data_IF_795480309763
#
_entry.id   IF_795480309763
#
_cell.length_a   1.000
_cell.length_b   1.000
_cell.length_c   1.000
_cell.angle_alpha   90.00
_cell.angle_beta   90.00
_cell.angle_gamma   90.00
#
_symmetry.space_group_name_H-M   'P 1'
#
loop_
_entity.id
_entity.type
_entity.pdbx_description
1 polymer ?
#
# COMPACT_ATOMS: atom_id res chain seq x y z
N UNK A 1 -32.42 -50.33 -54.86
CA UNK A 1 -32.04 -50.22 -56.36
C UNK A 1 -31.17 -48.90 -57.03
N UNK A 2 -29.97 -48.90 -57.53
CA UNK A 2 -29.73 -47.80 -57.66
C UNK A 2 -28.13 -46.98 -57.61
N UNK A 3 -27.43 -47.20 -57.33
CA UNK A 3 -26.08 -46.45 -57.16
C UNK A 3 -25.79 -45.18 -58.49
N UNK A 4 -25.80 -44.50 -57.98
CA UNK A 4 -24.73 -43.49 -58.98
C UNK A 4 -24.30 -42.23 -58.37
N UNK A 5 -23.03 -42.51 -57.65
CA UNK A 5 -21.41 -42.05 -58.42
C UNK A 5 -20.96 -40.40 -58.20
N UNK A 6 -20.58 -40.83 -56.99
CA UNK A 6 -19.23 -39.48 -56.72
C UNK A 6 -19.08 -39.04 -58.34
N UNK A 7 -19.19 -37.73 -58.46
CA UNK A 7 -17.40 -36.97 -59.51
C UNK A 7 -17.84 -35.85 -59.86
N UNK A 8 -17.48 -35.08 -59.65
CA UNK A 8 -17.21 -33.77 -59.93
C UNK A 8 -17.76 -32.46 -59.08
N UNK A 9 -17.23 -32.00 -57.95
CA UNK A 9 -17.46 -30.90 -57.38
C UNK A 9 -16.18 -30.50 -56.46
N UNK A 10 -15.38 -30.74 -57.04
CA UNK A 10 -13.72 -30.84 -56.68
C UNK A 10 -12.76 -29.84 -57.44
N UNK A 11 -13.10 -28.29 -58.23
CA UNK A 11 -12.19 -27.55 -58.65
C UNK A 11 -12.91 -26.08 -58.74
N UNK A 12 -13.25 -25.81 -57.60
CA UNK A 12 -13.46 -24.42 -57.96
C UNK A 12 -13.09 -23.62 -55.86
N UNK A 13 -12.34 -24.47 -55.14
CA UNK A 13 -12.30 -23.90 -53.77
C UNK A 13 -10.67 -23.42 -53.19
N UNK A 14 -10.36 -23.08 -54.60
CA UNK A 14 -8.63 -22.93 -54.19
C UNK A 14 -7.98 -21.66 -55.05
N UNK A 15 -8.94 -20.33 -54.89
CA UNK A 15 -8.24 -19.27 -55.50
C UNK A 15 -8.66 -18.03 -54.47
N UNK A 16 -9.47 -17.97 -53.27
CA UNK A 16 -9.57 -17.23 -52.47
C UNK A 16 -8.85 -17.30 -51.08
N UNK A 17 -7.86 -17.75 -50.56
CA UNK A 17 -7.14 -17.54 -49.38
C UNK A 17 -5.37 -17.44 -49.84
N UNK A 18 -5.19 -16.28 -50.44
CA UNK A 18 -3.98 -15.52 -50.49
C UNK A 18 -3.82 -14.11 -50.76
N UNK A 19 -5.10 -13.50 -49.90
CA UNK A 19 -5.37 -12.32 -50.32
C UNK A 19 -5.44 -11.70 -49.02
N UNK A 20 -5.84 -12.73 -47.72
CA UNK A 20 -6.01 -11.77 -46.30
C UNK A 20 -4.63 -12.10 -45.34
N UNK A 21 -3.94 -12.65 -45.38
CA UNK A 21 -2.48 -12.66 -44.48
C UNK A 21 -1.46 -11.64 -44.08
N UNK A 22 -1.92 -10.07 -44.97
CA UNK A 22 -1.17 -8.94 -45.20
C UNK A 22 -1.38 -8.32 -44.43
N UNK A 23 -2.84 -7.92 -43.66
CA UNK A 23 -2.95 -6.63 -42.62
C UNK A 23 -3.72 -7.11 -41.60
N UNK A 24 -3.84 -8.46 -40.93
CA UNK A 24 -3.31 -8.93 -39.71
C UNK A 24 -2.12 -8.67 -38.93
N UNK A 25 -0.95 -9.37 -39.49
CA UNK A 25 0.31 -8.37 -38.83
C UNK A 25 0.43 -6.88 -39.06
N UNK A 26 0.23 -6.58 -39.77
CA UNK A 26 0.38 -4.55 -39.38
C UNK A 26 -0.10 -4.22 -38.23
N UNK A 27 -1.93 -4.56 -37.97
CA UNK A 27 -2.54 -4.08 -37.05
C UNK A 27 -1.81 -4.64 -35.70
N UNK A 28 -1.28 -5.73 -36.00
CA UNK A 28 -0.66 -6.34 -34.47
C UNK A 28 1.05 -5.56 -34.09
N UNK A 29 1.63 -5.46 -35.05
CA UNK A 29 2.77 -4.68 -35.19
C UNK A 29 2.68 -3.21 -34.45
N UNK A 30 1.52 -2.63 -34.80
CA UNK A 30 1.00 -1.05 -34.00
C UNK A 30 0.72 -0.87 -32.81
N UNK A 31 0.08 -1.91 -32.40
CA UNK A 31 -0.75 -2.01 -31.10
C UNK A 31 0.61 -2.50 -30.47
N UNK A 32 1.64 -3.57 -30.86
CA UNK A 32 3.10 -3.33 -30.00
C UNK A 32 3.90 -2.42 -29.59
N UNK A 33 3.84 -1.86 -30.54
CA UNK A 33 4.97 -0.12 -30.49
C UNK A 33 4.12 0.58 -30.21
N UNK A 34 3.17 0.88 -30.04
CA UNK A 34 2.08 1.62 -28.84
C UNK A 34 2.31 1.19 -27.82
N UNK A 35 2.56 -0.22 -27.53
CA UNK A 35 2.59 -0.56 -26.07
C UNK A 35 4.08 -0.27 -25.24
N UNK A 36 5.07 -0.42 -25.96
CA UNK A 36 6.39 -0.12 -26.00
C UNK A 36 6.62 1.01 -25.70
N UNK A 37 6.13 1.94 -26.66
CA UNK A 37 6.49 3.91 -27.27
C UNK A 37 5.61 4.22 -25.16
N UNK A 38 4.44 3.78 -25.09
CA UNK A 38 3.54 3.88 -23.59
C UNK A 38 4.14 3.50 -22.26
N UNK A 39 5.03 2.40 -22.34
CA UNK A 39 5.69 1.90 -21.31
C UNK A 39 6.92 2.91 -21.12
N UNK A 40 7.69 3.21 -22.54
CA UNK A 40 8.90 3.74 -22.41
C UNK A 40 8.89 5.31 -21.72
N UNK A 41 7.53 6.30 -21.98
CA UNK A 41 6.87 7.03 -22.10
C UNK A 41 6.51 7.33 -20.72
N UNK A 42 6.00 6.05 -19.86
CA UNK A 42 5.51 6.04 -18.85
C UNK A 42 7.08 5.74 -17.87
N UNK A 43 7.94 5.15 -17.99
CA UNK A 43 9.43 4.87 -17.52
C UNK A 43 9.81 6.22 -17.70
N UNK A 44 9.75 7.06 -18.50
CA UNK A 44 10.48 8.31 -18.58
C UNK A 44 9.87 9.42 -17.99
N UNK A 45 8.76 9.38 -18.01
CA UNK A 45 7.88 9.83 -17.09
C UNK A 45 7.94 9.73 -15.12
N UNK A 46 8.16 8.40 -15.33
CA UNK A 46 8.78 8.15 -13.81
C UNK A 46 10.29 8.99 -13.21
N UNK A 47 11.45 9.05 -14.28
CA UNK A 47 11.99 8.99 -14.30
C UNK A 47 12.62 10.91 -13.99
N UNK A 48 11.26 11.86 -14.33
CA UNK A 48 11.32 12.99 -14.44
C UNK A 48 10.78 14.10 -13.21
N UNK A 49 10.09 13.51 -12.40
CA UNK A 49 9.26 14.52 -11.57
C UNK A 49 9.82 14.13 -9.97
N UNK A 50 11.33 14.02 -9.68
CA UNK A 50 12.22 14.01 -8.64
C UNK A 50 13.34 14.54 -8.63
N UNK A 51 13.04 15.68 -9.13
CA UNK A 51 14.74 16.79 -9.34
C UNK A 51 15.00 17.98 -8.32
N UNK A 52 13.86 17.47 -7.04
CA UNK A 52 14.57 17.86 -5.82
C UNK A 52 15.62 17.33 -5.64
N UNK A 53 16.74 17.38 -5.07
CA UNK A 53 17.66 16.20 -4.94
C UNK A 53 17.60 15.14 -3.80
N UNK A 54 17.09 14.13 -3.73
CA UNK A 54 16.74 13.47 -2.40
C UNK A 54 17.94 13.41 -1.42
N UNK A 55 18.29 13.62 -0.29
CA UNK A 55 19.40 13.81 0.37
C UNK A 55 19.57 12.38 1.03
N UNK A 56 20.18 11.35 0.89
CA UNK A 56 20.63 10.40 1.65
C UNK A 56 21.17 9.91 2.50
N UNK A 57 20.33 9.18 3.82
CA UNK A 57 21.28 9.72 5.24
C UNK A 57 22.27 10.79 5.80
N UNK A 58 21.19 11.70 6.14
CA UNK A 58 21.95 12.66 6.39
C UNK A 58 22.45 12.83 7.28
N UNK A 59 23.58 13.56 7.49
CA UNK A 59 24.32 13.78 9.22
C UNK A 59 24.03 14.53 10.33
N UNK A 60 23.37 14.53 11.01
CA UNK A 60 22.92 15.28 11.92
C UNK A 60 21.20 16.18 12.12
N UNK A 61 20.74 17.29 12.90
CA UNK A 61 19.41 17.18 12.49
C UNK A 61 18.99 17.92 11.24
N UNK A 62 17.66 17.61 10.58
CA UNK A 62 17.14 17.90 9.32
C UNK A 62 16.55 19.59 9.91
N UNK A 63 16.88 20.59 9.20
CA UNK A 63 16.61 21.59 9.52
C UNK A 63 15.66 22.37 8.00
N UNK A 64 15.71 22.08 6.81
CA UNK A 64 15.49 22.38 5.49
C UNK A 64 14.09 21.12 5.11
N UNK A 65 13.03 21.96 4.50
CA UNK A 65 11.84 21.12 4.13
C UNK A 65 12.73 20.29 2.58
N UNK A 66 11.89 19.39 2.55
CA UNK A 66 12.84 18.34 1.23
C UNK A 66 12.18 16.88 1.30
N UNK A 67 12.54 16.05 0.69
CA UNK A 67 12.56 14.62 0.75
C UNK A 67 14.03 14.23 1.26
N UNK A 68 13.68 13.22 2.11
CA UNK A 68 15.20 12.43 2.50
C UNK A 68 15.01 10.94 2.25
N UNK A 69 16.06 10.12 1.80
CA UNK A 69 16.36 8.57 2.39
C UNK A 69 16.87 8.49 3.07
N UNK A 70 16.50 6.93 4.19
CA UNK A 70 17.42 6.59 4.95
C UNK A 70 17.94 5.04 5.22
N UNK A 71 18.54 4.44 5.46
CA UNK A 71 18.35 3.45 6.12
C UNK A 71 18.55 3.12 7.36
N UNK A 72 18.38 2.09 8.35
CA UNK A 72 18.96 1.22 9.69
C UNK A 72 18.83 0.03 9.41
N UNK A 73 19.77 -0.60 10.40
CA UNK A 73 20.04 -2.07 10.38
C UNK A 73 18.84 -2.03 11.39
N UNK A 74 18.19 -3.36 10.84
CA UNK A 74 16.99 -3.93 12.12
C UNK A 74 17.01 -5.40 12.14
N UNK A 75 17.44 -6.53 12.91
CA UNK A 75 17.35 -7.62 12.87
C UNK A 75 18.39 -8.34 12.37
N UNK A 76 19.69 -7.82 11.73
CA UNK A 76 20.42 -7.77 10.98
C UNK A 76 20.07 -7.62 9.24
N UNK A 77 18.81 -6.81 9.13
CA UNK A 77 18.50 -6.65 7.74
C UNK A 77 18.48 -4.88 7.91
N UNK A 78 19.08 -4.54 6.43
CA UNK A 78 18.95 -3.01 6.21
C UNK A 78 17.82 -3.13 6.34
N UNK A 79 16.60 -1.74 6.37
CA UNK A 79 15.73 -1.34 6.01
C UNK A 79 15.82 -0.05 5.67
N UNK A 80 14.68 0.11 4.68
CA UNK A 80 15.28 1.40 4.36
C UNK A 80 13.82 2.72 4.63
N UNK A 81 13.79 3.52 4.26
CA UNK A 81 12.55 4.84 4.27
C UNK A 81 13.01 6.00 4.17
N UNK A 82 11.54 6.54 3.04
CA UNK A 82 11.31 8.41 2.73
C UNK A 82 10.81 9.03 3.81
N UNK A 83 11.30 10.07 4.17
CA UNK A 83 10.69 11.23 4.75
C UNK A 83 10.29 12.15 4.00
N UNK A 84 9.38 12.73 4.16
CA UNK A 84 8.85 14.03 3.25
C UNK A 84 9.09 15.15 4.82
N UNK A 85 9.40 16.17 4.68
CA UNK A 85 9.51 17.29 5.80
C UNK A 85 9.00 18.46 4.72
N UNK A 86 7.72 18.59 5.65
CA UNK A 86 6.88 20.27 5.03
C UNK A 86 7.60 20.89 4.69
N UNK A 87 6.92 22.19 3.63
CA UNK A 87 7.26 23.34 3.31
C UNK A 87 7.33 24.11 4.41
N UNK A 88 6.16 23.96 5.26
CA UNK A 88 5.87 24.40 6.68
C UNK A 88 6.19 24.24 7.68
N UNK A 89 7.63 23.38 8.15
CA UNK A 89 8.81 22.72 8.82
C UNK A 89 9.53 24.01 9.56
N UNK A 90 9.43 23.88 10.74
CA UNK A 90 10.40 25.16 11.70
C UNK A 90 11.10 24.12 12.92
N UNK A 91 11.99 24.21 12.51
CA UNK A 91 13.18 23.65 13.53
C UNK A 91 13.02 24.28 14.94
N UNK A 92 12.76 23.63 16.00
CA UNK A 92 12.12 23.96 17.07
C UNK A 92 10.58 23.98 17.48
N UNK A 93 10.06 23.45 16.49
CA UNK A 93 8.65 23.61 16.57
C UNK A 93 8.19 21.72 16.06
N UNK A 94 7.72 20.86 17.16
CA UNK A 94 7.33 19.90 16.83
C UNK A 94 6.30 19.44 15.90
N UNK A 95 6.52 19.36 15.01
CA UNK A 95 5.48 18.77 14.03
C UNK A 95 4.61 17.35 14.06
N UNK A 96 3.38 17.08 14.44
CA UNK A 96 2.65 15.99 13.85
C UNK A 96 3.37 14.77 13.03
N UNK A 97 3.87 13.56 13.02
CA UNK A 97 4.13 12.14 12.41
C UNK A 97 3.17 11.64 11.94
N UNK A 98 2.95 11.43 9.96
CA UNK A 98 2.22 9.92 9.89
C UNK A 98 2.88 9.02 9.16
N UNK A 99 2.80 7.83 9.32
CA UNK A 99 3.23 6.83 8.94
C UNK A 99 2.93 6.06 7.76
N UNK A 100 3.22 6.15 6.81
CA UNK A 100 2.21 5.95 5.22
C UNK A 100 2.98 4.58 4.82
N UNK A 101 2.33 3.31 4.86
CA UNK A 101 2.95 1.99 4.37
C UNK A 101 2.08 1.58 3.16
N UNK A 102 2.99 1.14 2.30
CA UNK A 102 2.51 0.69 1.06
C UNK A 102 1.59 -0.60 1.54
N UNK A 103 0.84 -1.00 0.43
CA UNK A 103 0.47 -2.37 0.10
C UNK A 103 1.12 -3.54 -0.11
N UNK A 104 0.84 -4.92 -0.03
CA UNK A 104 1.16 -6.32 -0.62
C UNK A 104 1.60 -5.90 -1.97
N UNK A 105 2.92 -5.87 -2.30
CA UNK A 105 3.52 -5.99 -3.61
C UNK A 105 3.86 -4.67 -4.05
N UNK A 106 3.54 -3.56 -3.51
CA UNK A 106 4.45 -2.29 -3.21
C UNK A 106 5.68 -1.94 -3.09
N UNK A 107 5.95 -0.62 -2.95
CA UNK A 107 7.09 0.09 -1.85
C UNK A 107 7.20 1.22 -1.54
N UNK A 108 8.11 1.80 -1.01
CA UNK A 108 8.01 2.67 -0.30
C UNK A 108 7.35 4.02 -1.33
N UNK A 109 8.35 4.33 -2.80
CA UNK A 109 8.54 4.79 -3.72
C UNK A 109 7.28 5.19 -4.23
N UNK A 110 6.37 3.81 -4.37
CA UNK A 110 4.90 3.92 -4.46
C UNK A 110 4.28 4.66 -3.43
N UNK A 111 4.09 4.40 -2.44
CA UNK A 111 3.43 5.01 -1.67
C UNK A 111 3.49 6.82 -1.41
N UNK A 112 4.82 6.77 -1.31
CA UNK A 112 5.32 8.75 -1.71
C UNK A 112 4.74 9.24 -2.55
N UNK A 113 4.20 7.96 -3.91
CA UNK A 113 3.71 9.11 -5.42
C UNK A 113 2.99 9.96 -4.84
N UNK A 114 2.78 11.01 -5.21
CA UNK A 114 1.64 11.92 -5.03
C UNK A 114 0.45 11.38 -6.29
N UNK A 115 0.40 11.27 -7.41
CA UNK A 115 -0.17 10.43 -8.39
C UNK A 115 -0.91 9.78 -7.42
N UNK A 116 -0.62 8.75 -6.48
CA UNK A 116 -1.50 7.75 -5.98
C UNK A 116 -2.04 8.16 -4.89
N UNK A 117 -1.36 8.96 -4.62
CA UNK A 117 -1.89 9.03 -2.59
C UNK A 117 -2.06 10.45 -2.16
N UNK A 118 -1.44 11.66 -2.84
CA UNK A 118 -1.43 13.09 -2.86
C UNK A 118 -0.95 13.06 -0.70
N UNK A 119 -0.19 12.32 -0.70
CA UNK A 119 0.36 12.46 0.58
C UNK A 119 1.57 13.61 1.14
N UNK A 120 1.89 13.81 0.12
CA UNK A 120 3.01 14.90 0.01
C UNK A 120 2.94 16.07 0.22
N UNK A 121 2.14 16.33 -1.14
CA UNK A 121 1.14 17.84 -1.47
C UNK A 121 -0.02 17.97 -0.22
N UNK A 122 -0.51 16.99 0.73
CA UNK A 122 -1.37 17.17 1.85
C UNK A 122 -0.25 17.23 3.12
N UNK A 123 0.69 16.77 3.04
CA UNK A 123 1.88 16.92 3.70
C UNK A 123 2.03 18.46 4.27
N UNK A 124 2.27 18.97 3.00
CA UNK A 124 3.30 20.55 2.97
C UNK A 124 1.55 21.48 2.97
N UNK A 125 0.49 21.33 2.73
CA UNK A 125 -0.50 21.95 2.84
C UNK A 125 -0.99 22.02 4.38
N UNK A 126 -1.40 20.90 4.86
CA UNK A 126 -1.06 20.92 6.41
C UNK A 126 -0.46 20.62 7.61
N UNK A 127 1.01 20.72 6.98
CA UNK A 127 2.34 20.79 8.13
C UNK A 127 2.50 19.48 8.71
N UNK A 128 2.76 18.94 8.47
CA UNK A 128 3.03 17.13 9.07
C UNK A 128 3.88 16.61 8.18
N UNK A 129 4.83 15.83 9.00
CA UNK A 129 6.03 14.68 8.58
C UNK A 129 5.20 13.74 8.00
N UNK A 130 5.50 13.29 6.94
CA UNK A 130 5.25 12.23 6.44
C UNK A 130 6.58 11.20 6.04
N UNK A 131 6.75 9.93 6.82
CA UNK A 131 7.39 8.82 6.54
C UNK A 131 6.51 7.91 5.91
N UNK A 132 7.81 7.25 4.86
CA UNK A 132 6.97 6.04 3.79
C UNK A 132 8.00 5.04 4.07
N UNK A 133 8.00 4.11 5.37
CA UNK A 133 8.95 2.77 5.49
C UNK A 133 8.66 1.46 3.97
N UNK A 134 9.85 1.43 4.04
CA UNK A 134 9.91 -0.51 2.93
C UNK A 134 9.40 -1.34 3.69
N UNK A 135 8.29 -2.32 3.53
CA UNK A 135 8.76 -3.78 3.49
C UNK A 135 9.55 -4.42 3.31
N UNK A 136 9.83 -5.86 3.53
CA UNK A 136 10.32 -6.81 3.00
C UNK A 136 10.56 -6.55 1.60
N UNK A 137 11.42 -7.18 0.73
CA UNK A 137 11.20 -6.94 -0.50
C UNK A 137 12.47 -8.26 -0.79
N UNK A 138 11.93 -9.37 -1.55
CA UNK A 138 13.08 -10.05 -2.67
C UNK A 138 13.71 -9.64 -3.61
N UNK A 139 13.40 -8.56 -4.07
CA UNK A 139 14.16 -7.70 -4.44
C UNK A 139 15.17 -6.21 -4.43
N UNK A 140 16.36 -6.37 -4.69
CA UNK A 140 17.52 -5.33 -3.96
C UNK A 140 16.67 -3.78 -4.45
N UNK A 141 15.70 -3.77 -5.48
CA UNK A 141 14.80 -2.67 -5.57
C UNK A 141 14.24 -2.11 -4.84
N UNK A 142 13.64 -2.77 -3.55
CA UNK A 142 12.68 -2.71 -2.70
C UNK A 142 11.10 -2.60 -3.01
N UNK A 143 11.03 -3.23 -4.77
CA UNK A 143 9.75 -3.52 -5.56
C UNK A 143 9.33 -4.92 -4.72
N UNK A 144 7.91 -5.03 -4.86
CA UNK A 144 7.12 -6.44 -4.17
C UNK A 144 7.27 -6.81 -2.85
N UNK A 145 7.29 -5.70 -2.05
CA UNK A 145 7.66 -5.52 -0.39
C UNK A 145 6.32 -5.84 -0.03
N UNK A 146 6.60 -6.53 1.32
CA UNK A 146 5.44 -7.12 2.35
C UNK A 146 5.14 -6.36 3.54
N UNK A 147 4.13 -6.76 4.40
CA UNK A 147 4.75 -6.67 5.74
C UNK A 147 4.05 -7.49 6.51
N UNK A 148 4.97 -7.94 7.67
CA UNK A 148 4.29 -8.65 8.63
C UNK A 148 3.24 -8.48 9.40
N UNK A 149 2.09 -8.33 8.93
CA UNK A 149 0.07 -7.90 9.65
C UNK A 149 -0.15 -9.17 10.65
N UNK A 150 0.65 -9.95 11.01
CA UNK A 150 -0.35 -11.15 11.95
C UNK A 150 -0.02 -12.23 11.12
N UNK A 151 -1.14 -12.66 10.51
CA UNK A 151 -1.88 -13.83 9.55
C UNK A 151 -1.63 -13.48 8.22
N UNK A 152 -1.15 -12.21 7.97
CA UNK A 152 -0.93 -11.71 6.29
C UNK A 152 0.25 -11.26 6.26
N UNK A 153 1.21 -10.72 5.43
CA UNK A 153 1.26 -11.18 4.33
C UNK A 153 2.81 -11.43 3.69
N UNK A 154 3.05 -12.62 3.01
CA UNK A 154 3.64 -12.71 2.13
C UNK A 154 4.76 -13.00 3.15
N UNK A 155 6.07 -13.16 1.70
CA UNK A 155 7.61 -13.33 2.51
C UNK A 155 7.59 -12.66 3.91
N UNK A 156 7.27 -11.24 4.50
CA UNK A 156 7.67 -10.53 5.71
C UNK A 156 6.34 -12.00 7.04
N UNK A 157 5.71 -12.25 6.56
CA UNK A 157 4.62 -12.87 7.64
C UNK A 157 5.93 -14.42 7.56
N UNK A 158 5.81 -15.00 6.47
CA UNK A 158 6.47 -16.49 6.47
C UNK A 158 7.85 -16.81 7.25
N UNK A 159 8.53 -15.45 7.10
CA UNK A 159 10.08 -14.99 7.54
C UNK A 159 9.72 -14.59 9.09
N UNK A 160 8.63 -14.22 9.30
CA UNK A 160 8.03 -13.67 11.01
C UNK A 160 9.17 -12.73 10.98
N UNK A 161 9.01 -11.44 10.42
CA UNK A 161 9.58 -10.23 10.31
C UNK A 161 9.24 -9.31 11.16
N UNK A 162 10.25 -9.10 11.91
CA UNK A 162 9.56 -7.92 13.25
C UNK A 162 9.64 -6.64 12.56
N UNK A 163 8.61 -6.48 11.72
CA UNK A 163 8.54 -4.95 11.01
C UNK A 163 7.63 -3.90 12.26
N UNK A 164 7.59 -4.15 13.33
CA UNK A 164 6.82 -3.49 14.82
C UNK A 164 8.28 -2.96 15.18
N UNK A 165 9.15 -3.63 15.60
CA UNK A 165 10.22 -2.92 16.19
C UNK A 165 11.00 -2.44 14.98
N UNK A 166 10.86 -2.44 13.90
CA UNK A 166 11.54 -1.79 13.00
C UNK A 166 10.82 0.25 12.51
N UNK A 167 9.42 -0.07 12.26
CA UNK A 167 8.73 0.60 12.66
C UNK A 167 9.09 1.71 13.98
N UNK A 168 9.09 1.03 15.62
CA UNK A 168 9.64 1.91 16.20
C UNK A 168 10.73 2.35 16.01
N UNK A 169 12.07 2.01 15.91
CA UNK A 169 13.39 2.24 15.75
C UNK A 169 13.64 2.89 14.82
N UNK A 170 12.77 3.22 13.89
CA UNK A 170 12.91 4.19 12.78
C UNK A 170 12.01 5.45 13.17
N UNK A 171 10.84 5.60 14.00
CA UNK A 171 10.12 6.40 14.42
C UNK A 171 11.01 7.08 15.21
N UNK A 172 12.26 6.33 16.38
CA UNK A 172 13.09 7.27 17.35
C UNK A 172 14.26 7.65 16.50
N UNK A 173 14.49 6.70 15.96
CA UNK A 173 16.03 7.30 14.76
C UNK A 173 15.19 9.29 14.26
N UNK A 174 14.32 8.83 13.83
CA UNK A 174 13.92 10.09 13.24
C UNK A 174 13.66 11.17 14.27
N UNK A 175 13.15 10.90 15.14
CA UNK A 175 12.82 11.75 16.41
C UNK A 175 14.19 12.61 16.91
N UNK A 176 15.25 12.02 16.71
CA UNK A 176 16.86 12.08 17.18
C UNK A 176 17.25 13.45 15.66
N UNK A 177 16.38 13.60 14.63
CA UNK A 177 16.38 14.36 13.50
C UNK A 177 15.92 15.17 12.77
N UNK A 178 14.20 15.08 13.15
CA UNK A 178 13.67 16.26 12.98
C UNK A 178 12.78 16.48 14.02
N UNK A 179 12.03 17.37 14.61
CA UNK A 179 11.62 17.71 15.95
C UNK A 179 9.89 17.67 15.40
N UNK A 180 9.87 15.81 16.29
CA UNK A 180 8.08 15.33 16.09
C UNK A 180 7.43 15.60 16.96
N UNK A 181 5.99 15.99 17.23
CA UNK A 181 5.22 15.58 18.38
C UNK A 181 5.12 14.28 18.46
N UNK A 182 5.17 13.56 19.34
CA UNK A 182 5.18 12.28 19.95
C UNK A 182 3.30 12.24 20.81
N UNK A 183 3.11 13.34 20.69
CA UNK A 183 1.73 13.39 21.19
C UNK A 183 0.98 13.57 19.77
N UNK A 184 1.24 13.53 18.37
CA UNK A 184 0.53 13.25 17.69
C UNK A 184 1.40 12.39 16.30
N UNK A 185 1.26 11.17 16.33
CA UNK A 185 1.84 10.07 15.83
C UNK A 185 1.01 9.39 15.45
N UNK A 186 0.60 9.05 14.24
CA UNK A 186 -0.30 8.30 13.28
C UNK A 186 0.18 7.41 12.03
N UNK A 187 -0.22 6.74 11.73
CA UNK A 187 -0.74 5.83 11.34
C UNK A 187 -1.79 5.39 10.08
N UNK A 188 -1.14 4.83 8.58
CA UNK A 188 -1.88 4.73 7.66
C UNK A 188 -1.25 3.86 6.55
N UNK A 189 -2.37 3.13 5.90
CA UNK A 189 -2.14 1.94 5.15
C UNK A 189 -2.74 1.65 3.65
N UNK A 190 -2.68 1.13 2.87
CA UNK A 190 -3.74 0.29 2.07
C UNK A 190 -3.35 -1.06 1.88
N UNK A 191 -4.28 -1.79 1.88
CA UNK A 191 -4.31 -3.52 2.04
C UNK A 191 -3.43 -3.66 3.10
N UNK A 192 -2.01 -4.90 3.09
CA UNK A 192 -1.73 -5.17 3.56
C UNK A 192 -0.80 -4.58 4.52
N UNK A 193 -0.37 -2.96 4.03
CA UNK A 193 -0.44 -1.96 4.86
C UNK A 193 -1.40 -1.41 5.80
N UNK A 194 -2.76 -1.78 5.35
CA UNK A 194 -3.71 -1.47 6.20
C UNK A 194 -3.55 -2.17 7.53
N UNK A 195 -3.76 -3.62 6.72
CA UNK A 195 -3.69 -4.37 8.54
C UNK A 195 -2.18 -4.40 9.43
N UNK A 196 -1.11 -3.88 8.72
CA UNK A 196 -0.05 -3.45 9.46
C UNK A 196 -0.38 -2.08 10.16
N UNK A 197 -0.98 -1.51 9.53
CA UNK A 197 -1.51 -0.07 10.36
C UNK A 197 -2.00 -0.61 11.94
N UNK A 198 -3.47 -1.45 11.62
CA UNK A 198 -4.14 -2.41 12.82
C UNK A 198 -2.91 -2.75 13.61
N UNK A 199 -1.75 -3.65 13.27
CA UNK A 199 -1.21 -4.35 14.11
C UNK A 199 -0.38 -2.91 14.98
N UNK A 200 0.18 -2.26 14.59
CA UNK A 200 0.90 -1.00 14.92
C UNK A 200 -0.18 -0.38 16.06
N UNK A 201 -1.35 -0.18 15.95
CA UNK A 201 -2.05 0.07 16.97
C UNK A 201 -2.67 -0.76 18.29
N UNK A 202 -2.44 -1.86 17.97
CA UNK A 202 -2.30 -3.15 19.11
C UNK A 202 -0.68 -3.00 20.15
N UNK A 203 0.29 -3.11 18.80
CA UNK A 203 1.56 -3.47 19.59
C UNK A 203 2.19 -2.39 19.67
N UNK A 204 1.76 -1.29 19.19
CA UNK A 204 2.72 0.18 19.53
C UNK A 204 1.62 1.17 20.17
N UNK A 205 0.77 0.77 20.94
CA UNK A 205 -0.41 1.50 21.35
C UNK A 205 0.10 2.67 22.22
N UNK A 206 1.34 2.84 23.27
CA UNK A 206 1.73 3.56 23.29
C UNK A 206 2.47 4.57 22.49
N UNK A 207 2.82 4.68 21.41
CA UNK A 207 3.13 5.36 19.84
C UNK A 207 2.23 6.34 19.49
N UNK A 208 0.98 5.30 18.74
CA UNK A 208 0.28 5.89 18.08
C UNK A 208 -0.85 6.39 18.37
N UNK A 209 -1.58 7.85 18.46
CA UNK A 209 -2.69 7.97 18.93
C UNK A 209 -3.83 7.18 18.09
N UNK A 210 -3.64 7.69 16.70
CA UNK A 210 -4.62 7.12 15.74
C UNK A 210 -3.86 6.07 14.65
N UNK A 211 -4.79 5.04 14.13
CA UNK A 211 -4.57 4.73 12.68
C UNK A 211 -5.80 4.69 11.42
N UNK A 212 -5.27 4.48 10.71
CA UNK A 212 -6.77 4.23 9.36
C UNK A 212 -5.58 3.49 9.04
N UNK A 213 -6.73 2.37 8.26
CA UNK A 213 -6.92 1.25 7.60
C UNK A 213 -7.58 1.42 6.43
N UNK A 214 -7.19 1.76 4.91
CA UNK A 214 -7.95 1.15 3.92
C UNK A 214 -7.71 -0.05 3.19
N UNK A 215 -8.89 -0.36 2.89
CA UNK A 215 -9.25 -2.06 2.15
C UNK A 215 -8.29 -3.19 2.98
N UNK A 216 -8.30 -3.12 4.69
CA UNK A 216 -7.40 -3.72 5.69
C UNK A 216 -8.34 -4.37 6.60
N UNK A 217 -8.32 -5.06 7.42
CA UNK A 217 -8.72 -5.58 8.24
C UNK A 217 -7.81 -5.93 9.59
N UNK A 218 -8.80 -6.72 10.93
CA UNK A 218 -7.72 -7.00 11.61
C UNK A 218 -7.43 -8.20 12.19
N UNK A 219 -6.46 -8.31 11.11
CA UNK A 219 -5.23 -9.64 10.96
C UNK A 219 -4.61 -10.23 12.49
N UNK A 220 -4.69 -9.44 13.25
CA UNK A 220 -3.65 -9.58 14.30
C UNK A 220 -3.65 -10.99 15.45
N UNK A 221 -2.57 -11.69 15.69
CA UNK A 221 -2.95 -12.93 16.27
C UNK A 221 -3.08 -12.70 17.84
N UNK A 222 -2.10 -11.44 18.46
CA UNK A 222 -2.59 -11.12 19.63
C UNK A 222 -2.52 -9.41 19.52
N UNK A 223 -3.55 -9.34 20.51
CA UNK A 223 -3.87 -7.51 20.27
C UNK A 223 -4.25 -6.95 21.67
N UNK A 224 -3.25 -6.77 22.89
CA UNK A 224 -3.36 -6.05 23.98
C UNK A 224 -3.10 -4.34 23.98
N UNK A 225 -3.66 -3.77 23.41
CA UNK A 225 -2.86 -2.51 23.85
C UNK A 225 -3.22 -1.62 24.84
N UNK A 226 -2.28 -0.93 25.83
CA UNK A 226 -2.03 -0.51 26.69
C UNK A 226 -2.93 0.75 26.75
N UNK A 227 -3.26 1.42 25.99
CA UNK A 227 -4.40 2.19 26.07
C UNK A 227 -4.97 2.40 24.82
N UNK A 228 -6.24 3.12 24.58
CA UNK A 228 -7.20 3.50 23.70
C UNK A 228 -6.48 3.86 22.20
N UNK A 229 -6.73 3.66 21.50
CA UNK A 229 -6.15 3.85 20.21
C UNK A 229 -7.36 4.25 19.06
N UNK A 230 -7.63 5.22 18.29
CA UNK A 230 -8.58 5.60 17.67
C UNK A 230 -8.47 4.73 16.43
N UNK A 231 -9.29 4.32 15.75
CA UNK A 231 -9.15 2.97 14.40
C UNK A 231 -10.49 3.69 13.15
N UNK A 232 -9.97 4.01 12.45
CA UNK A 232 -10.89 4.13 11.17
C UNK A 232 -10.81 3.14 10.37
N UNK A 233 -11.68 2.63 9.26
CA UNK A 233 -11.57 1.22 8.84
C UNK A 233 -12.25 1.78 7.80
N UNK A 234 -11.58 2.40 6.10
CA UNK A 234 -12.40 2.02 4.88
C UNK A 234 -11.60 1.22 3.84
N UNK A 235 -12.87 0.59 3.73
CA UNK A 235 -13.56 -0.84 3.36
C UNK A 235 -14.24 -0.25 2.22
N UNK A 236 -14.88 -1.09 0.60
CA UNK A 236 -15.18 -1.18 0.03
C UNK A 236 -16.06 -2.60 0.19
N UNK A 237 -17.66 -2.83 0.50
CA UNK A 237 -17.98 -3.74 0.11
C UNK A 237 -17.96 -4.55 -0.55
N UNK A 238 -17.68 -4.71 -1.62
CA UNK A 238 -17.69 -5.40 -3.36
C UNK A 238 -15.89 -6.07 -3.14
N UNK A 239 -15.08 -5.49 -2.09
CA UNK A 239 -13.34 -5.95 -2.30
C UNK A 239 -13.47 -7.67 -2.18
N UNK A 240 -12.79 -7.85 -3.18
CA UNK A 240 -12.28 -9.24 -4.16
C UNK A 240 -10.90 -9.33 -2.97
N UNK A 241 -10.30 -8.88 -2.88
CA UNK A 241 -8.37 -8.94 -2.24
C UNK A 241 -9.04 -9.17 -0.63
N UNK A 242 -9.32 -8.25 -0.36
CA UNK A 242 -9.86 -8.27 1.18
C UNK A 242 -11.21 -8.46 1.47
N UNK A 243 -12.14 -9.22 1.41
CA UNK A 243 -13.10 -9.22 1.76
C UNK A 243 -13.76 -8.66 2.73
N UNK A 244 -14.97 -8.08 2.61
CA UNK A 244 -15.94 -7.40 3.36
C UNK A 244 -16.79 -8.25 4.55
N UNK A 245 -16.60 -9.17 4.09
CA UNK A 245 -17.45 -10.26 5.32
C UNK A 245 -16.32 -11.23 5.46
N UNK A 246 -15.08 -11.29 5.24
CA UNK A 246 -13.61 -12.16 5.71
C UNK A 246 -13.84 -13.58 4.94
N UNK A 247 -12.96 -13.98 5.32
CA UNK A 247 -12.82 -15.12 4.64
C UNK A 247 -11.45 -14.56 3.67
N UNK A 248 -11.45 -15.62 2.56
CA UNK A 248 -10.03 -16.09 1.32
C UNK A 248 -10.59 -14.92 0.25
N UNK A 249 -9.68 -14.18 -0.07
CA UNK A 249 -9.62 -13.20 -1.48
C UNK A 249 -9.55 -14.37 -2.46
N UNK A 250 -10.42 -13.72 -3.70
CA UNK A 250 -10.47 -14.40 -4.91
C UNK A 250 -9.40 -14.52 -5.68
N UNK A 251 -8.65 -13.54 -5.18
CA UNK A 251 -7.27 -13.75 -6.37
C UNK A 251 -5.92 -15.08 -6.13
N UNK A 252 -5.80 -15.29 -7.18
CA UNK A 252 -4.87 -16.02 -7.37
C UNK A 252 -3.47 -16.01 -6.73
N UNK A 253 -3.11 -14.79 -5.94
CA UNK A 253 -2.00 -14.58 -4.81
C UNK A 253 -1.91 -15.15 -3.53
N UNK A 254 -1.13 -14.56 -2.78
CA UNK A 254 -0.69 -14.56 -1.44
C UNK A 254 -2.34 -14.54 -0.57
N UNK A 255 -2.66 -13.06 -1.05
CA UNK A 255 -4.61 -13.24 -0.74
C UNK A 255 -5.16 -14.84 -0.42
N UNK A 256 -5.02 -15.46 -0.97
CA UNK A 256 -5.80 -16.54 -1.87
C UNK A 256 -5.55 -17.51 -0.20
N UNK A 257 -4.79 -17.46 0.54
CA UNK A 257 -4.06 -18.68 1.69
C UNK A 257 -4.35 -17.86 3.01
N UNK A 258 -4.65 -16.25 2.72
CA UNK A 258 -4.70 -15.75 4.00
C UNK A 258 -6.57 -15.83 4.29
N UNK A 259 -7.12 -15.99 5.39
CA UNK A 259 -7.98 -16.32 5.86
C UNK A 259 -8.39 -14.71 6.82
N UNK A 260 -8.61 -13.72 6.04
CA UNK A 260 -9.42 -12.14 6.65
C UNK A 260 -10.36 -12.34 7.46
N UNK A 261 -10.21 -11.69 8.31
CA UNK A 261 -11.26 -11.01 9.52
C UNK A 261 -12.09 -10.54 8.77
N UNK A 262 -13.54 -10.43 9.53
CA UNK A 262 -14.63 -9.18 8.40
C UNK A 262 -14.06 -8.29 8.53
N UNK A 263 -14.90 -7.01 8.01
CA UNK A 263 -14.79 -5.63 8.74
C UNK A 263 -15.37 -5.17 9.88
N UNK A 264 -17.13 -6.19 9.51
CA UNK A 264 -17.54 -6.03 11.08
C UNK A 264 -16.86 -6.46 12.00
N UNK A 265 -16.74 -7.61 12.41
CA UNK A 265 -15.74 -8.25 13.30
C UNK A 265 -14.40 -7.38 13.90
N UNK A 266 -13.64 -7.24 13.08
CA UNK A 266 -12.55 -6.23 13.03
C UNK A 266 -13.04 -4.84 13.72
N UNK A 267 -13.72 -4.17 13.42
CA UNK A 267 -14.88 -2.88 14.04
C UNK A 267 -15.22 -3.28 15.78
N UNK A 268 -15.96 -4.77 15.51
CA UNK A 268 -16.68 -5.05 17.43
C UNK A 268 -15.23 -5.04 17.88
N UNK A 269 -14.34 -5.47 17.31
CA UNK A 269 -13.18 -5.78 18.30
C UNK A 269 -12.37 -4.75 18.83
N UNK A 270 -12.20 -3.65 17.95
CA UNK A 270 -12.16 -2.22 18.45
C UNK A 270 -12.82 -1.09 19.36
N UNK A 271 -14.22 -1.64 18.93
CA UNK A 271 -15.32 -1.34 19.74
C UNK A 271 -15.07 -1.62 21.49
N UNK A 272 -14.55 -2.91 21.39
CA UNK A 272 -14.92 -3.44 22.71
C UNK A 272 -13.01 -2.98 22.90
N UNK A 273 -12.08 -3.05 22.90
CA UNK A 273 -10.59 -2.44 23.13
C UNK A 273 -10.54 -1.19 23.74
N UNK A 274 -11.18 -0.52 22.99
CA UNK A 274 -11.64 0.93 23.30
C UNK A 274 -12.69 1.50 24.49
N UNK A 275 -13.29 0.25 24.76
CA UNK A 275 -14.41 0.94 25.94
C UNK A 275 -15.23 2.00 24.67
N UNK A 276 -15.90 1.75 23.63
CA UNK A 276 -16.95 2.23 22.86
C UNK A 276 -18.24 2.27 23.31
N UNK A 277 -19.05 2.77 23.28
CA UNK A 277 -20.58 2.50 23.70
C UNK A 277 -21.11 2.40 22.31
N UNK A 278 -22.01 0.70 22.36
CA UNK A 278 -22.68 -0.26 21.23
C UNK A 278 -23.19 0.18 20.42
N UNK A 279 -23.78 1.10 20.14
CA UNK A 279 -24.32 2.29 19.61
C UNK A 279 -23.31 3.36 18.48
N UNK A 280 -23.68 2.93 17.37
CA UNK A 280 -22.77 3.62 16.04
C UNK A 280 -23.94 4.69 16.02
N UNK A 281 -23.27 6.09 15.98
CA UNK A 281 -23.51 7.36 15.08
C UNK A 281 -23.08 7.39 13.44
N UNK A 282 -24.14 7.44 12.86
CA UNK A 282 -24.04 7.96 11.31
C UNK A 282 -23.56 9.27 11.58
N UNK A 283 -22.34 9.24 11.03
CA UNK A 283 -21.76 11.21 10.91
C UNK A 283 -21.58 11.37 8.92
N UNK A 284 -21.41 10.30 8.44
CA UNK A 284 -21.82 10.50 7.15
C UNK A 284 -22.53 9.54 6.40
N UNK A 285 -23.43 9.79 5.39
CA UNK A 285 -24.59 9.31 5.04
C UNK A 285 -24.78 10.03 3.12
N UNK A 286 -23.90 9.28 2.31
CA UNK A 286 -24.09 10.14 1.04
C UNK A 286 -24.35 8.42 -0.06
N UNK A 287 -24.91 9.04 -1.32
CA UNK A 287 -24.93 8.02 -2.36
C UNK A 287 -23.38 7.68 -2.67
N UNK A 288 -23.50 5.93 -1.86
CA UNK A 288 -21.99 5.16 -2.51
C UNK A 288 -20.87 4.91 -1.22
N UNK A 289 -21.58 6.15 -0.18
CA UNK A 289 -20.30 6.07 1.09
C UNK A 289 -21.20 6.20 2.23
N UNK A 290 -21.13 5.89 3.21
CA UNK A 290 -21.04 6.30 4.97
C UNK A 290 -20.34 5.61 5.81
N UNK A 291 -20.46 6.40 6.82
CA UNK A 291 -19.43 6.08 8.06
C UNK A 291 -20.79 6.28 9.43
N UNK A 292 -20.17 5.27 10.21
CA UNK A 292 -20.73 5.12 11.42
C UNK A 292 -19.34 5.51 12.24
N UNK A 293 -19.32 6.00 13.62
CA UNK A 293 -18.81 6.80 14.38
C UNK A 293 -19.09 5.99 16.14
#
# INVERSE_FOLDING_TARGET
>A
MKRMSASRFALLLLMVIVASTGSVSALAQDSAGSFRERLRARMAQKGGSDAAGEIVNPAGKITQPGNYRFTLEHDGIERTYLVHVPAKYQPGHPAPLLVAMHGGGGSMEYQASDDNYGQISKSDREGFIVVFPNGISPLKSGLLATWNAGTCCGPARDRNIDDVGFIRKMIDKLSQQVDIDRQKIFATGMSNGGLMAIRLACDLSDVFKAVASVAGTDNTTHCNPTRPVSVLFIHARNDDHVPFEGGRGKTRRQEAVTSFTSVPESVSRWVKRNGCGPEPKRVLDKPGAYCDR
#
